data_IF_333349749077
#
_entry.id   IF_333349749077
#
_cell.length_a   1.000
_cell.length_b   1.000
_cell.length_c   1.000
_cell.angle_alpha   90.00
_cell.angle_beta   90.00
_cell.angle_gamma   90.00
#
_symmetry.space_group_name_H-M   'P 1'
#
loop_
_entity.id
_entity.type
_entity.pdbx_description
1 polymer ?
#
# COMPACT_ATOMS: atom_id res chain seq x y z
N UNK A 1 -7.12 -11.05 9.24
CA UNK A 1 -5.75 -10.37 8.78
C UNK A 1 -6.11 -9.11 8.25
N UNK A 2 -5.57 -7.91 8.56
CA UNK A 2 -5.30 -6.29 8.11
C UNK A 2 -4.70 -6.38 7.53
N UNK A 3 -4.71 -6.49 5.78
CA UNK A 3 -4.33 -5.87 5.31
C UNK A 3 -3.33 -4.91 4.38
N UNK A 4 -4.60 -3.79 5.06
CA UNK A 4 -3.95 -2.48 4.60
C UNK A 4 -2.84 -2.41 6.09
N UNK A 5 -3.02 -2.50 6.92
CA UNK A 5 -2.10 -1.83 7.89
C UNK A 5 -0.59 -3.07 7.57
N UNK A 6 -1.06 -3.79 6.97
CA UNK A 6 0.05 -5.11 7.03
C UNK A 6 1.05 -4.74 5.35
N UNK A 7 0.28 -3.64 4.39
CA UNK A 7 0.70 -3.59 2.75
C UNK A 7 1.60 -2.30 3.34
N UNK A 8 1.10 -1.43 4.56
CA UNK A 8 1.18 -0.15 4.24
C UNK A 8 2.84 -0.28 5.20
N UNK A 9 2.81 -0.83 5.92
CA UNK A 9 4.00 -1.41 6.87
C UNK A 9 5.11 -1.29 5.86
N UNK A 10 5.01 -2.46 4.90
CA UNK A 10 6.02 -3.13 4.51
C UNK A 10 6.49 -2.29 3.39
N UNK A 11 5.56 -1.24 2.91
CA UNK A 11 5.58 0.12 1.95
C UNK A 11 6.69 0.81 2.63
N UNK A 12 6.26 1.23 3.37
CA UNK A 12 6.77 2.38 4.70
C UNK A 12 8.41 1.77 4.84
N UNK A 13 8.83 0.38 4.53
CA UNK A 13 10.17 -0.35 5.06
C UNK A 13 10.95 -0.73 3.80
N UNK A 14 9.92 -0.15 2.83
CA UNK A 14 10.61 -0.15 1.56
C UNK A 14 10.77 -1.21 0.69
N UNK A 15 9.73 -2.14 1.16
CA UNK A 15 9.78 -3.79 0.91
C UNK A 15 8.79 -3.85 -0.24
N UNK A 16 7.86 -2.69 -0.33
CA UNK A 16 7.10 -2.67 -1.60
C UNK A 16 7.14 -1.48 -2.38
N UNK A 17 7.25 -1.54 -3.79
CA UNK A 17 7.17 -0.51 -4.63
C UNK A 17 5.65 -0.26 -4.80
N UNK A 18 5.45 1.52 -5.59
CA UNK A 18 3.92 1.56 -5.78
C UNK A 18 3.41 0.66 -6.60
N UNK A 19 3.86 0.05 -7.83
CA UNK A 19 3.33 -0.89 -8.27
C UNK A 19 2.85 -2.35 -7.53
N UNK A 20 3.65 -2.84 -6.41
CA UNK A 20 3.42 -3.73 -5.78
C UNK A 20 2.15 -3.77 -5.02
N UNK A 21 1.93 -2.34 -4.53
CA UNK A 21 0.50 -1.90 -3.99
C UNK A 21 0.03 -1.85 -4.85
N UNK A 22 -0.34 -1.30 -5.79
CA UNK A 22 -1.72 -1.36 -6.66
C UNK A 22 -1.93 -2.14 -7.32
N UNK A 23 -1.27 -3.07 -7.32
CA UNK A 23 -1.24 -5.11 -7.12
C UNK A 23 -2.42 -5.17 -6.22
N UNK A 24 -2.07 -5.07 -5.36
CA UNK A 24 -2.74 -5.95 -4.17
C UNK A 24 -4.20 -5.09 -4.35
N UNK A 25 -4.28 -4.03 -4.78
CA UNK A 25 -5.57 -3.33 -5.00
C UNK A 25 -6.32 -4.31 -6.43
N UNK A 26 -5.70 -4.15 -6.92
CA UNK A 26 -6.02 -5.60 -8.46
C UNK A 26 -7.16 -6.66 -7.81
N UNK A 27 -6.04 -7.04 -7.08
CA UNK A 27 -6.21 -8.51 -6.23
C UNK A 27 -7.34 -8.54 -5.17
N UNK A 28 -7.58 -7.13 -4.63
CA UNK A 28 -9.06 -7.38 -3.93
C UNK A 28 -8.45 -7.50 -2.44
N UNK A 29 -7.16 -7.39 -2.23
CA UNK A 29 -6.77 -7.38 -0.67
C UNK A 29 -7.02 -6.12 -0.13
N UNK A 30 -6.95 -4.84 -0.64
CA UNK A 30 -7.33 -3.57 -0.42
C UNK A 30 -7.86 -2.88 -1.39
N UNK A 31 -8.83 -1.70 -1.24
CA UNK A 31 -9.04 -1.01 -2.10
C UNK A 31 -8.40 0.20 -2.77
N UNK A 32 -8.83 0.49 -4.30
CA UNK A 32 -7.61 1.35 -4.94
C UNK A 32 -7.88 2.99 -3.77
N UNK A 33 -8.67 3.16 -2.84
CA UNK A 33 -8.63 4.20 -1.99
C UNK A 33 -7.52 3.80 -0.96
N UNK A 34 -7.45 2.65 -0.79
CA UNK A 34 -6.15 2.61 0.22
C UNK A 34 -4.77 2.36 -0.14
N UNK A 35 -4.86 1.73 -1.54
CA UNK A 35 -3.46 1.56 -2.22
C UNK A 35 -2.84 3.51 -2.46
N UNK A 36 -3.91 4.33 -2.62
CA UNK A 36 -3.72 5.59 -2.70
C UNK A 36 -2.86 6.30 -1.86
N UNK A 37 -3.46 5.88 -0.74
CA UNK A 37 -3.15 6.70 0.53
C UNK A 37 -1.64 5.49 1.24
N UNK A 38 -1.54 4.92 0.91
CA UNK A 38 -0.52 3.78 1.18
C UNK A 38 1.07 4.64 0.11
N UNK A 39 0.42 4.65 -1.00
CA UNK A 39 1.36 5.06 -1.67
C UNK A 39 1.69 7.14 -2.02
N UNK A 40 0.50 7.51 -1.67
CA UNK A 40 0.96 9.02 -1.24
C UNK A 40 1.27 9.32 0.55
N UNK A 41 1.00 8.40 1.21
CA UNK A 41 1.71 9.04 2.61
C UNK A 41 3.35 8.88 2.28
N UNK A 42 4.54 8.59 1.06
CA UNK A 42 5.52 8.64 1.07
C UNK A 42 5.88 10.04 1.11
N UNK A 43 5.10 11.39 0.92
CA UNK A 43 5.51 12.80 0.56
C UNK A 43 5.20 13.81 1.27
N UNK A 44 5.63 12.70 2.88
CA UNK A 44 5.19 13.40 4.17
C UNK A 44 6.48 13.74 5.01
N UNK A 45 7.82 12.76 4.41
CA UNK A 45 8.87 12.94 5.21
C UNK A 45 10.22 13.76 4.61
#
# INVERSE_FOLDING_TARGET
MDWYATIKRYYDLGCYTRAQVQRFAELGKITQKQATTIIGAESAA
#
